data_IF_339716906731
#
_entry.id   IF_339716906731
#
_cell.length_a   1.000
_cell.length_b   1.000
_cell.length_c   1.000
_cell.angle_alpha   90.00
_cell.angle_beta   90.00
_cell.angle_gamma   90.00
#
_symmetry.space_group_name_H-M   'P 1'
#
loop_
_entity.id
_entity.type
_entity.pdbx_description
1 polymer ?
#
# COMPACT_ATOMS: atom_id res chain seq x y z
N UNK A 1 8.32 -21.84 -41.33
CA UNK A 1 7.59 -22.54 -40.61
C UNK A 1 8.33 -21.70 -39.21
N UNK A 2 7.28 -20.37 -38.92
CA UNK A 2 7.63 -19.58 -37.50
C UNK A 2 7.76 -20.91 -36.20
N UNK A 3 8.73 -20.59 -35.50
CA UNK A 3 8.21 -21.25 -34.36
C UNK A 3 7.34 -20.04 -33.53
N UNK A 4 6.12 -20.83 -33.28
CA UNK A 4 5.07 -20.38 -32.06
C UNK A 4 5.17 -20.31 -30.93
N UNK A 5 6.16 -20.82 -30.21
CA UNK A 5 6.76 -20.99 -29.17
C UNK A 5 6.10 -20.06 -28.18
N UNK A 6 5.17 -19.97 -27.42
CA UNK A 6 4.61 -19.25 -26.48
C UNK A 6 5.54 -19.42 -25.43
N UNK A 7 5.94 -17.94 -25.33
CA UNK A 7 6.67 -17.71 -23.62
C UNK A 7 5.38 -17.81 -22.47
N UNK A 8 5.64 -18.57 -21.45
CA UNK A 8 4.59 -18.34 -20.11
C UNK A 8 5.79 -18.19 -18.86
N UNK A 9 5.49 -16.94 -18.30
CA UNK A 9 5.92 -16.66 -17.39
C UNK A 9 5.42 -17.44 -15.82
N UNK A 10 5.85 -18.44 -15.64
CA UNK A 10 5.73 -19.36 -14.02
C UNK A 10 6.55 -18.11 -12.68
N UNK A 11 7.19 -17.60 -12.75
CA UNK A 11 7.16 -16.94 -11.60
C UNK A 11 7.26 -16.08 -11.96
N UNK A 12 7.64 -14.66 -10.78
CA UNK A 12 7.20 -13.61 -10.63
C UNK A 12 8.09 -13.20 -9.49
N UNK A 13 8.25 -11.56 -9.04
CA UNK A 13 9.02 -11.13 -8.16
C UNK A 13 8.18 -11.48 -6.75
N UNK A 14 6.88 -11.41 -6.79
CA UNK A 14 5.45 -11.74 -5.94
C UNK A 14 5.25 -13.49 -5.81
N UNK A 15 6.25 -14.15 -6.48
CA UNK A 15 6.27 -15.30 -6.12
C UNK A 15 6.98 -16.55 -5.61
N UNK A 16 8.12 -15.15 -5.24
CA UNK A 16 9.17 -15.51 -3.84
C UNK A 16 9.34 -15.53 -2.41
N UNK A 17 9.42 -15.74 -1.75
CA UNK A 17 9.04 -16.08 -0.38
C UNK A 17 9.50 -13.85 -0.29
N UNK A 18 8.66 -13.47 0.53
CA UNK A 18 9.12 -12.10 1.45
C UNK A 18 10.49 -11.96 2.12
N UNK A 19 11.26 -10.88 2.34
CA UNK A 19 12.23 -10.68 2.74
C UNK A 19 11.98 -11.34 4.37
N UNK A 20 13.49 -11.43 5.53
CA UNK A 20 13.01 -12.45 6.53
C UNK A 20 12.77 -11.16 7.73
N UNK A 21 12.79 -10.34 7.61
CA UNK A 21 12.12 -9.31 9.09
C UNK A 21 11.44 -8.37 8.66
N UNK A 22 10.41 -9.29 7.42
CA UNK A 22 9.16 -8.87 7.24
C UNK A 22 8.40 -8.92 8.56
N UNK A 23 8.33 -9.57 9.37
CA UNK A 23 7.02 -9.98 10.26
C UNK A 23 8.08 -8.85 11.22
N UNK A 24 9.16 -9.07 12.07
CA UNK A 24 9.48 -8.10 13.09
C UNK A 24 9.05 -6.57 12.43
N UNK A 25 9.46 -6.46 11.28
CA UNK A 25 9.44 -4.62 11.15
C UNK A 25 8.12 -4.26 10.84
N UNK A 26 7.11 -5.42 10.39
CA UNK A 26 5.41 -5.02 10.79
C UNK A 26 5.13 -4.67 11.99
N UNK A 27 5.40 -6.18 13.00
CA UNK A 27 5.36 -6.13 14.65
C UNK A 27 5.94 -4.97 15.07
N UNK A 28 7.03 -4.31 14.66
CA UNK A 28 7.61 -3.00 15.46
C UNK A 28 7.06 -1.99 15.40
N UNK A 29 6.65 -1.52 13.75
CA UNK A 29 5.69 -1.01 13.61
C UNK A 29 4.30 -0.66 13.87
N UNK A 30 3.73 -1.88 13.93
CA UNK A 30 2.26 -1.35 14.68
C UNK A 30 2.56 -1.54 16.44
N UNK A 31 3.24 -2.06 16.90
CA UNK A 31 3.85 -1.85 18.34
C UNK A 31 4.51 -0.58 18.49
N UNK A 32 5.09 0.62 17.86
CA UNK A 32 4.95 1.92 17.95
C UNK A 32 3.59 2.79 17.46
N UNK A 33 3.09 2.50 16.82
CA UNK A 33 1.55 3.31 16.62
C UNK A 33 0.40 3.08 17.54
N UNK A 34 0.38 1.63 17.93
CA UNK A 34 -0.45 1.21 19.50
C UNK A 34 -0.11 2.14 20.28
N UNK A 35 1.70 2.08 21.01
CA UNK A 35 2.44 2.69 21.92
C UNK A 35 1.42 4.02 21.91
N UNK A 36 1.93 4.99 20.72
CA UNK A 36 1.62 6.16 20.78
C UNK A 36 0.03 6.67 21.04
N UNK A 37 -0.66 5.54 20.47
CA UNK A 37 -1.69 5.73 20.62
C UNK A 37 -2.35 5.87 22.08
N UNK A 38 -1.89 4.58 22.93
CA UNK A 38 -2.03 4.99 24.29
C UNK A 38 -1.33 5.86 24.94
N UNK A 39 -0.30 6.36 24.69
CA UNK A 39 0.29 7.42 25.81
C UNK A 39 -0.85 8.57 25.52
N UNK A 40 -1.17 8.87 24.19
CA UNK A 40 -1.83 9.83 24.21
C UNK A 40 -3.01 9.96 24.62
N UNK A 41 -3.69 8.59 24.56
CA UNK A 41 -5.04 8.36 25.48
C UNK A 41 -4.71 8.24 27.01
N UNK A 42 -3.74 8.02 27.89
CA UNK A 42 -3.54 8.22 29.17
C UNK A 42 -3.23 9.61 29.84
N UNK A 43 -2.87 10.10 28.91
CA UNK A 43 -3.13 11.97 29.25
C UNK A 43 -4.41 12.22 29.12
N UNK A 44 -5.36 11.85 29.15
CA UNK A 44 -6.70 12.16 28.87
C UNK A 44 -6.88 13.29 27.41
N UNK A 45 -6.63 12.29 26.29
CA UNK A 45 -6.45 12.78 24.83
C UNK A 45 -5.73 13.96 25.60
N UNK A 46 -5.15 15.07 25.91
CA UNK A 46 -4.54 16.09 26.26
C UNK A 46 -3.13 15.91 24.81
N UNK A 47 -2.76 15.11 24.43
CA UNK A 47 -1.82 15.06 23.50
C UNK A 47 -2.22 14.89 22.32
N UNK A 48 -3.34 14.73 21.73
CA UNK A 48 -3.97 14.02 20.47
C UNK A 48 -4.24 15.79 19.84
N UNK A 49 -4.65 16.89 20.25
CA UNK A 49 -4.60 18.50 19.63
C UNK A 49 -3.24 18.79 19.09
N UNK A 50 -1.90 18.43 20.22
CA UNK A 50 -0.61 18.80 19.46
C UNK A 50 0.25 17.80 18.49
N UNK A 51 -0.51 16.61 18.69
CA UNK A 51 0.54 15.66 17.61
C UNK A 51 -0.72 15.56 16.19
N UNK A 52 -1.88 16.04 16.14
CA UNK A 52 -2.93 15.82 15.15
C UNK A 52 -2.43 17.15 13.74
N UNK A 53 -2.39 16.53 12.54
CA UNK A 53 -2.01 17.34 11.68
C UNK A 53 -3.37 18.45 11.47
N UNK A 54 -3.34 19.36 11.63
CA UNK A 54 -3.78 20.88 11.74
C UNK A 54 -3.70 21.78 10.23
N UNK A 55 -4.46 22.68 9.57
CA UNK A 55 -4.09 23.79 9.21
C UNK A 55 -3.99 25.03 9.62
N UNK A 56 -4.07 25.19 11.07
CA UNK A 56 -3.13 25.98 11.61
C UNK A 56 -1.71 25.41 12.28
N UNK A 57 -1.83 24.30 12.78
CA UNK A 57 -0.46 24.04 12.64
C UNK A 57 0.84 24.16 12.06
N UNK A 58 0.21 23.43 10.49
CA UNK A 58 1.21 22.89 9.74
C UNK A 58 1.12 23.98 8.66
N UNK A 59 0.17 24.60 8.11
CA UNK A 59 0.29 25.61 7.32
C UNK A 59 0.89 27.37 7.32
N UNK A 60 0.42 27.46 8.61
CA UNK A 60 0.08 28.89 9.34
C UNK A 60 1.29 28.68 10.01
N UNK A 61 1.87 28.13 10.95
CA UNK A 61 2.98 28.11 12.17
C UNK A 61 4.29 27.00 12.05
N UNK A 62 4.15 26.36 10.57
CA UNK A 62 5.35 25.81 10.30
C UNK A 62 5.62 24.55 10.50
N UNK A 63 4.56 23.87 11.85
CA UNK A 63 5.04 23.00 12.33
C UNK A 63 4.82 21.37 11.57
N UNK A 64 5.55 20.98 10.23
CA UNK A 64 5.54 20.07 9.43
C UNK A 64 5.68 18.65 10.04
N UNK A 65 6.22 18.68 11.65
CA UNK A 65 6.42 17.34 11.81
C UNK A 65 4.88 16.60 12.31
N UNK A 66 4.30 17.14 12.65
CA UNK A 66 2.60 16.93 12.38
C UNK A 66 2.04 15.55 11.15
N UNK A 67 2.70 16.11 10.14
CA UNK A 67 2.70 15.51 9.13
C UNK A 67 2.29 14.21 9.11
N UNK A 68 3.74 13.68 10.29
CA UNK A 68 4.01 12.14 10.45
C UNK A 68 3.53 12.02 11.84
N UNK A 69 3.08 12.39 12.58
CA UNK A 69 3.01 12.18 14.06
C UNK A 69 1.61 11.98 13.99
N UNK A 70 0.93 12.79 13.58
CA UNK A 70 -0.90 12.45 12.86
C UNK A 70 -1.21 11.22 12.78
N UNK A 71 -0.19 10.49 12.00
CA UNK A 71 -0.31 9.15 11.58
C UNK A 71 -0.53 7.82 12.40
N UNK A 72 0.13 8.61 13.99
CA UNK A 72 0.52 7.51 14.91
C UNK A 72 -0.43 7.80 15.87
N UNK A 73 -1.14 8.51 15.62
CA UNK A 73 -2.72 8.98 17.31
C UNK A 73 -3.47 8.30 16.48
N UNK A 74 -4.56 8.41 17.23
CA UNK A 74 -5.72 7.34 16.49
C UNK A 74 -6.76 8.09 17.90
N UNK A 75 -8.27 8.25 17.31
CA UNK A 75 -9.53 8.99 18.66
C UNK A 75 -9.48 8.02 19.56
N UNK A 76 -9.79 6.79 19.13
CA UNK A 76 -10.48 5.65 19.78
C UNK A 76 -9.76 4.35 19.77
N UNK A 77 -10.32 3.18 20.81
CA UNK A 77 -9.41 1.97 19.85
C UNK A 77 -9.80 1.24 18.62
N UNK A 78 -11.47 1.42 18.63
CA UNK A 78 -11.62 1.07 17.51
C UNK A 78 -11.13 1.14 15.91
N UNK A 79 -10.48 2.89 15.87
CA UNK A 79 -9.90 3.76 15.06
C UNK A 79 -8.37 2.92 14.93
N UNK A 80 -7.93 2.62 15.52
CA UNK A 80 -6.43 1.90 15.76
C UNK A 80 -6.70 1.01 14.95
N UNK A 81 -7.61 -0.24 15.37
CA UNK A 81 -7.45 -1.61 15.20
C UNK A 81 -8.08 -2.02 13.77
N UNK A 82 -8.92 -0.73 13.48
CA UNK A 82 -9.43 -0.78 11.76
C UNK A 82 -8.28 -0.98 11.08
N UNK A 83 -7.34 0.58 11.34
CA UNK A 83 -5.76 0.47 10.51
C UNK A 83 -5.28 -0.75 10.45
N UNK A 84 -5.20 -1.09 12.20
CA UNK A 84 -3.70 -1.75 12.04
C UNK A 84 -3.85 -3.33 10.97
N UNK A 85 -5.16 -3.85 10.95
CA UNK A 85 -5.32 -5.09 10.18
C UNK A 85 -5.00 -4.58 8.78
N UNK A 86 -5.10 -3.44 8.67
CA UNK A 86 -4.58 -2.97 7.14
C UNK A 86 -3.07 -3.03 6.57
N UNK A 87 -2.44 -2.04 8.31
CA UNK A 87 -1.12 -2.02 8.31
C UNK A 87 -0.29 -3.18 8.12
N UNK A 88 -0.81 -4.15 9.09
CA UNK A 88 -0.16 -5.54 8.84
C UNK A 88 -0.32 -6.33 7.87
N UNK A 89 -1.16 -6.36 6.91
CA UNK A 89 -1.05 -6.75 5.65
C UNK A 89 -0.01 -5.99 4.67
N UNK A 90 -0.31 -4.50 4.99
CA UNK A 90 0.62 -4.29 3.64
C UNK A 90 1.71 -3.34 3.88
N UNK A 91 2.26 -3.60 5.35
CA UNK A 91 3.43 -3.28 6.10
C UNK A 91 4.75 -4.54 5.83
N UNK A 92 3.54 -5.80 5.97
CA UNK A 92 4.48 -7.02 5.52
C UNK A 92 4.82 -7.05 4.16
N UNK A 93 3.86 -6.60 2.97
CA UNK A 93 4.08 -7.23 2.04
C UNK A 93 5.33 -6.51 1.37
N UNK A 94 5.09 -5.11 1.36
CA UNK A 94 5.50 -4.06 0.76
C UNK A 94 7.32 -3.80 1.24
N UNK A 95 7.43 -3.88 3.10
CA UNK A 95 8.49 -4.12 3.58
C UNK A 95 8.91 -5.67 2.67
N UNK A 96 8.58 -6.24 2.81
CA UNK A 96 8.85 -7.92 2.15
C UNK A 96 9.49 -8.41 0.63
N UNK A 97 8.47 -7.73 -0.08
CA UNK A 97 8.68 -7.71 -1.75
C UNK A 97 9.57 -6.07 -2.13
N UNK A 98 9.47 -5.33 -1.21
CA UNK A 98 9.99 -3.91 -2.19
C UNK A 98 10.81 -3.37 -1.22
N UNK A 99 11.62 -4.11 -0.01
CA UNK A 99 12.42 -3.28 0.93
C UNK A 99 12.29 -2.31 1.67
N UNK A 100 13.41 -1.69 2.08
CA UNK A 100 13.15 -0.73 3.59
C UNK A 100 12.80 0.79 2.55
N UNK A 101 13.34 0.62 1.66
CA UNK A 101 13.34 2.39 0.76
C UNK A 101 11.60 2.36 0.19
N UNK A 102 11.21 0.91 0.50
CA UNK A 102 9.50 1.71 -0.33
C UNK A 102 9.31 1.52 1.33
N UNK A 103 9.07 0.64 2.19
CA UNK A 103 8.83 0.70 3.72
C UNK A 103 9.57 0.83 4.61
N UNK A 104 10.22 1.36 5.18
CA UNK A 104 8.97 2.58 5.95
C UNK A 104 9.42 4.00 4.91
N UNK A 105 10.84 4.09 4.42
CA UNK A 105 10.64 5.54 3.73
C UNK A 105 9.86 6.15 2.83
N UNK A 106 9.84 5.78 1.47
CA UNK A 106 8.74 6.22 0.97
C UNK A 106 7.14 6.04 1.20
N UNK A 107 6.90 5.57 2.28
CA UNK A 107 5.53 5.43 2.63
C UNK A 107 5.34 6.41 3.61
N UNK A 108 6.34 6.61 4.81
CA UNK A 108 6.22 7.50 5.66
C UNK A 108 6.01 9.03 5.14
N UNK A 109 6.87 9.36 3.56
CA UNK A 109 7.08 10.31 3.36
C UNK A 109 5.93 10.79 2.57
N UNK A 110 5.55 9.80 1.41
CA UNK A 110 3.94 9.60 1.10
C UNK A 110 2.87 10.39 1.69
N UNK A 111 2.60 9.54 3.16
CA UNK A 111 1.57 9.49 4.31
C UNK A 111 1.79 11.16 4.79
N UNK A 112 3.15 11.60 4.91
CA UNK A 112 2.74 12.59 5.08
C UNK A 112 2.46 13.99 4.08
N UNK A 113 3.00 13.58 2.61
CA UNK A 113 2.33 14.23 1.51
C UNK A 113 0.68 14.31 1.53
N UNK A 114 0.09 12.75 1.86
CA UNK A 114 -1.23 13.01 1.71
C UNK A 114 -1.89 13.70 2.85
N UNK A 115 -1.26 14.03 4.04
CA UNK A 115 -1.67 14.68 4.90
C UNK A 115 -1.84 16.56 4.23
N UNK A 116 -0.68 16.69 4.21
CA UNK A 116 -0.41 17.76 3.77
C UNK A 116 -1.31 18.70 2.66
N UNK A 117 -1.73 17.43 1.24
CA UNK A 117 -2.05 17.99 0.30
C UNK A 117 -3.98 17.95 0.96
N UNK A 118 -3.99 16.89 1.78
CA UNK A 118 -5.75 17.13 2.47
C UNK A 118 -5.92 18.21 3.23
N UNK A 119 -4.85 18.84 4.20
CA UNK A 119 -5.00 20.17 4.59
C UNK A 119 -5.15 20.97 3.73
N UNK A 120 -4.99 21.06 2.62
CA UNK A 120 -4.63 22.36 1.60
C UNK A 120 -6.40 22.20 1.15
N UNK A 121 -6.96 20.98 1.05
CA UNK A 121 -8.48 20.70 0.67
C UNK A 121 -9.65 20.80 1.65
N UNK A 122 -9.00 20.59 3.04
CA UNK A 122 -10.16 20.79 3.79
C UNK A 122 -10.41 22.11 4.65
N UNK A 123 -11.62 22.54 5.04
CA UNK A 123 -11.52 23.72 5.90
C UNK A 123 -10.45 23.52 7.12
N UNK A 124 -10.12 24.81 7.70
CA UNK A 124 -9.44 24.75 8.62
C UNK A 124 -9.22 24.26 9.67
N UNK A 125 -10.82 23.81 9.61
CA UNK A 125 -11.18 23.52 11.85
C UNK A 125 -10.90 21.96 11.41
N UNK A 126 -10.55 21.49 10.25
CA UNK A 126 -10.25 20.16 10.23
C UNK A 126 -9.22 19.51 10.82
N UNK A 127 -8.81 18.40 11.65
CA UNK A 127 -7.86 17.86 12.32
C UNK A 127 -7.57 16.38 11.86
N UNK A 128 -6.73 16.26 11.31
CA UNK A 128 -6.27 14.76 10.67
C UNK A 128 -5.57 14.09 11.82
N UNK A 129 -5.95 12.62 12.28
CA UNK A 129 -5.64 11.85 13.23
C UNK A 129 -5.66 10.61 12.59
N UNK A 130 -4.63 9.46 12.44
CA UNK A 130 -4.78 8.09 11.97
C UNK A 130 -3.93 7.73 11.21
N UNK A 131 -3.61 6.68 10.77
CA UNK A 131 -2.80 6.09 9.65
C UNK A 131 -3.79 5.86 8.35
N UNK A 132 -5.36 6.29 8.46
CA UNK A 132 -6.01 5.52 7.04
C UNK A 132 -5.28 6.47 5.24
N UNK A 133 -4.34 7.23 5.88
CA UNK A 133 -4.37 7.94 4.44
C UNK A 133 -2.94 7.34 3.97
N UNK A 134 -1.78 7.21 5.10
CA UNK A 134 -0.68 5.90 5.11
C UNK A 134 -1.50 4.79 4.37
N UNK A 135 -2.50 3.78 5.24
CA UNK A 135 -3.25 2.90 4.59
C UNK A 135 -3.61 2.92 3.09
N UNK A 136 -4.20 3.80 3.06
CA UNK A 136 -4.74 4.00 1.36
C UNK A 136 -3.87 4.19 0.20
N UNK A 137 -2.43 4.85 0.96
CA UNK A 137 -1.08 5.01 0.02
C UNK A 137 -0.87 3.62 -0.14
N UNK A 138 -0.72 2.64 0.62
CA UNK A 138 -0.35 1.66 0.47
C UNK A 138 -0.99 0.60 -0.12
N UNK A 139 -2.26 0.81 0.23
CA UNK A 139 -2.96 0.11 -0.76
C UNK A 139 -3.51 -0.07 -2.31
N UNK A 140 -2.74 1.25 -3.07
CA UNK A 140 -2.64 1.89 -4.07
C UNK A 140 -1.14 1.48 -4.74
N UNK A 141 -0.61 1.57 -4.06
CA UNK A 141 0.54 1.26 -4.35
C UNK A 141 1.23 -0.48 -4.44
N UNK A 142 0.63 -1.05 -3.41
CA UNK A 142 0.54 -2.53 -3.92
C UNK A 142 -0.39 -2.96 -5.09
N UNK A 143 -1.63 -2.84 -4.58
CA UNK A 143 -2.68 -2.99 -5.96
C UNK A 143 -2.07 -2.86 -7.24
N UNK A 144 -1.55 -1.73 -8.05
CA UNK A 144 -0.82 -1.59 -8.66
C UNK A 144 0.16 -2.59 -8.89
N UNK A 145 1.15 -1.72 -8.25
CA UNK A 145 2.16 -3.25 -8.56
C UNK A 145 1.84 -4.56 -8.83
N UNK A 146 1.08 -5.21 -7.85
CA UNK A 146 0.22 -6.36 -8.11
C UNK A 146 -0.42 -6.63 -9.87
N UNK A 147 -0.71 -5.55 -9.90
CA UNK A 147 -1.01 -5.47 -12.19
C UNK A 147 0.27 -5.49 -12.49
N UNK A 148 0.89 -5.07 -12.35
CA UNK A 148 2.69 -4.64 -13.31
C UNK A 148 3.27 -5.71 -13.12
N UNK A 149 3.57 -6.47 -11.81
CA UNK A 149 4.13 -7.25 -12.01
C UNK A 149 3.88 -8.93 -12.09
N UNK A 150 2.41 -9.22 -11.31
CA UNK A 150 2.01 -10.56 -11.48
C UNK A 150 1.33 -11.10 -12.84
N UNK A 151 2.86 -11.14 -13.67
CA UNK A 151 2.53 -11.71 -15.00
C UNK A 151 2.34 -13.63 -15.08
N UNK A 152 2.48 -14.25 -13.96
CA UNK A 152 2.27 -15.65 -13.78
C UNK A 152 0.57 -16.28 -14.19
N UNK A 153 -0.17 -15.44 -13.58
CA UNK A 153 -1.58 -15.45 -13.68
C UNK A 153 -2.19 -14.69 -14.77
N UNK A 154 -2.91 -14.63 -15.64
CA UNK A 154 -3.60 -14.21 -16.68
C UNK A 154 -4.53 -13.08 -16.42
N UNK A 155 -4.33 -11.99 -17.45
CA UNK A 155 -4.83 -10.88 -17.02
C UNK A 155 -6.26 -10.56 -16.29
N UNK A 156 -7.59 -11.27 -16.93
CA UNK A 156 -8.55 -11.35 -15.95
C UNK A 156 -8.73 -11.62 -14.67
N UNK A 157 -8.37 -12.72 -14.48
CA UNK A 157 -8.24 -12.97 -12.89
C UNK A 157 -7.41 -12.10 -11.78
N UNK A 158 -6.51 -11.66 -12.64
CA UNK A 158 -4.71 -10.41 -12.10
C UNK A 158 -6.34 -9.47 -11.81
N UNK A 159 -7.08 -8.76 -12.80
CA UNK A 159 -7.53 -7.76 -12.57
C UNK A 159 -8.66 -7.83 -11.32
N UNK A 160 -9.72 -9.24 -11.80
CA UNK A 160 -10.55 -9.59 -10.70
C UNK A 160 -9.89 -9.61 -9.09
N UNK A 161 -8.71 -10.63 -8.79
CA UNK A 161 -8.05 -10.26 -7.57
C UNK A 161 -7.73 -8.80 -7.16
N UNK A 162 -7.33 -8.11 -7.96
CA UNK A 162 -6.98 -6.53 -7.71
C UNK A 162 -8.53 -5.84 -7.29
N UNK A 163 -9.34 -5.78 -8.17
CA UNK A 163 -10.81 -5.54 -7.96
C UNK A 163 -11.59 -5.87 -6.49
N UNK A 164 -11.47 -7.71 -5.82
CA UNK A 164 -11.81 -7.83 -4.61
C UNK A 164 -11.16 -7.26 -3.56
N UNK A 165 -9.75 -7.12 -3.54
CA UNK A 165 -8.89 -6.27 -2.83
C UNK A 165 -9.06 -4.86 -2.32
N UNK A 166 -9.59 -4.67 -3.63
CA UNK A 166 -9.51 -3.22 -3.51
C UNK A 166 -10.94 -2.63 -2.85
N UNK A 167 -12.16 -3.75 -3.09
CA UNK A 167 -13.37 -3.46 -2.47
C UNK A 167 -13.10 -3.94 -0.93
N UNK A 168 -12.77 -4.98 -0.41
CA UNK A 168 -12.01 -5.14 0.60
C UNK A 168 -11.39 -4.06 1.77
N UNK A 169 -10.60 -3.48 0.86
CA UNK A 169 -10.02 -2.06 1.76
C UNK A 169 -11.19 -1.03 1.39
N UNK A 170 -11.36 -0.70 0.55
CA UNK A 170 -12.35 0.63 0.96
C UNK A 170 -13.91 0.83 1.43
N UNK A 171 -14.83 -1.37 1.20
CA UNK A 171 -16.29 -1.04 1.58
C UNK A 171 -16.13 -0.45 3.12
N UNK A 172 -15.10 -0.91 3.99
CA UNK A 172 -15.58 -1.15 5.39
C UNK A 172 -15.72 0.22 5.82
N UNK A 173 -14.92 1.58 5.06
CA UNK A 173 -14.86 2.58 5.17
C UNK A 173 -16.32 3.58 4.76
N UNK A 174 -16.70 3.26 3.68
CA UNK A 174 -17.68 3.71 3.02
C UNK A 174 -19.08 3.87 4.03
N UNK A 175 -19.17 3.52 4.93
CA UNK A 175 -20.28 3.46 5.90
C UNK A 175 -19.91 4.59 7.47
N UNK A 176 -18.84 5.11 7.46
CA UNK A 176 -18.51 5.29 8.59
C UNK A 176 -18.56 7.07 8.74
N UNK A 177 -19.03 7.41 9.69
CA UNK A 177 -19.54 9.14 9.47
C UNK A 177 -18.47 10.23 9.64
N UNK A 178 -17.14 9.58 10.53
CA UNK A 178 -16.10 10.48 10.72
C UNK A 178 -15.21 9.92 9.49
N UNK A 179 -14.94 9.51 8.54
CA UNK A 179 -14.13 9.05 7.58
C UNK A 179 -13.84 10.47 6.61
N UNK A 180 -12.84 10.79 7.29
CA UNK A 180 -11.84 11.45 5.97
C UNK A 180 -11.57 11.02 4.28
N UNK A 181 -12.50 10.93 3.21
CA UNK A 181 -12.16 10.46 2.85
C UNK A 181 -11.91 10.23 1.77
N UNK A 182 -11.66 12.22 1.94
CA UNK A 182 -10.60 12.95 0.46
C UNK A 182 -9.59 12.60 0.89
N UNK A 183 -8.57 12.49 2.07
CA UNK A 183 -7.63 11.77 1.94
C UNK A 183 -7.17 10.41 2.03
N UNK A 184 -8.30 9.55 2.09
CA UNK A 184 -8.41 8.50 1.28
C UNK A 184 -8.38 8.06 -0.11
N UNK A 185 -8.78 9.04 -0.80
CA UNK A 185 -8.56 9.65 -2.05
C UNK A 185 -7.67 10.00 -2.65
N UNK A 186 -6.58 10.81 -2.04
CA UNK A 186 -5.47 11.65 -2.22
C UNK A 186 -4.49 9.94 -1.66
N UNK A 187 -4.55 9.70 -0.78
CA UNK A 187 -3.93 8.38 -0.19
C UNK A 187 -3.95 7.61 -1.69
N UNK A 188 -4.86 6.79 -1.87
CA UNK A 188 -4.94 6.11 -2.85
C UNK A 188 -3.95 6.64 -4.05
N UNK A 189 -4.69 8.14 -4.79
CA UNK A 189 -4.11 7.96 -5.99
C UNK A 189 -2.59 8.36 -5.70
N UNK A 190 -2.11 8.92 -4.72
CA UNK A 190 -0.54 9.14 -4.53
C UNK A 190 0.03 7.80 -4.75
N UNK A 191 -0.06 6.94 -4.10
CA UNK A 191 -0.13 5.00 -4.34
C UNK A 191 -0.03 4.75 -5.56
N UNK A 192 -1.32 4.54 -5.97
CA UNK A 192 -1.09 4.65 -7.74
C UNK A 192 0.17 5.39 -8.60
N UNK A 193 0.59 6.70 -8.46
CA UNK A 193 1.55 7.22 -9.22
C UNK A 193 3.23 6.66 -8.72
N UNK A 194 3.11 6.57 -7.24
CA UNK A 194 4.34 6.18 -7.00
C UNK A 194 4.52 4.74 -7.04
N UNK A 195 3.73 3.73 -7.42
CA UNK A 195 3.73 2.55 -8.14
C UNK A 195 4.65 2.56 -9.56
N UNK A 196 3.46 3.46 -10.40
CA UNK A 196 3.65 3.38 -11.93
C UNK A 196 5.38 4.17 -11.85
N UNK A 197 5.54 5.14 -11.08
CA UNK A 197 7.13 5.30 -11.28
C UNK A 197 7.73 4.60 -10.70
N UNK A 198 7.94 4.03 -9.52
CA UNK A 198 8.35 3.12 -9.18
C UNK A 198 9.15 1.51 -10.10
N UNK A 199 7.88 1.27 -10.81
CA UNK A 199 7.85 0.45 -11.62
C UNK A 199 8.64 0.66 -12.72
N UNK A 200 8.57 1.70 -13.32
CA UNK A 200 9.32 2.49 -14.71
C UNK A 200 10.31 2.33 -14.45
N UNK A 201 10.87 2.60 -12.92
CA UNK A 201 12.42 3.19 -12.53
C UNK A 201 13.30 1.63 -12.05
N UNK A 202 12.77 0.83 -11.58
CA UNK A 202 12.98 -0.62 -11.78
C UNK A 202 12.11 -2.03 -12.40
N UNK A 203 11.99 -1.52 -13.71
CA UNK A 203 11.11 -2.18 -14.41
C UNK A 203 12.59 -3.68 -15.10
N UNK A 204 13.28 -3.04 -14.92
CA UNK A 204 14.46 -4.26 -15.81
C UNK A 204 14.67 -4.91 -14.27
N UNK A 205 15.06 -4.84 -13.06
CA UNK A 205 15.27 -5.72 -12.28
C UNK A 205 14.36 -6.43 -11.79
N UNK A 206 12.61 -5.79 -12.19
CA UNK A 206 11.64 -6.47 -11.88
C UNK A 206 11.62 -7.80 -12.76
N UNK A 207 11.95 -7.33 -14.07
CA UNK A 207 11.33 -8.68 -15.25
C UNK A 207 13.09 -9.33 -15.35
N UNK A 208 13.54 -9.20 -15.12
CA UNK A 208 14.90 -9.96 -14.47
C UNK A 208 14.83 -11.22 -13.37
N UNK A 209 13.68 -10.64 -12.49
CA UNK A 209 13.16 -11.59 -11.44
C UNK A 209 11.91 -12.96 -12.14
N UNK A 210 11.81 -12.60 -13.10
CA UNK A 210 10.84 -13.50 -14.12
C UNK A 210 11.33 -15.23 -14.45
N UNK A 211 10.31 -16.36 -13.72
CA UNK A 211 10.94 -17.36 -14.45
C UNK A 211 9.91 -17.87 -15.42
N UNK A 212 11.07 -17.54 -17.04
CA UNK A 212 10.02 -18.12 -18.19
C UNK A 212 10.33 -19.34 -18.38
N UNK A 213 8.80 -20.05 -18.67
CA UNK A 213 9.34 -21.43 -19.55
C UNK A 213 8.25 -21.41 -21.01
N UNK A 214 8.97 -22.00 -21.97
CA UNK A 214 8.69 -22.32 -23.41
C UNK A 214 7.64 -23.36 -23.16
N UNK A 215 6.55 -22.93 -23.80
CA UNK A 215 5.61 -23.71 -24.13
C UNK A 215 6.13 -24.76 -25.12
N UNK A 216 6.53 -26.09 -24.91
CA UNK A 216 6.73 -26.75 -26.19
C UNK A 216 4.98 -26.89 -27.43
N UNK A 217 5.17 -26.72 -28.55
CA UNK A 217 3.66 -27.06 -29.39
C UNK A 217 3.16 -27.92 -28.83
N UNK A 218 1.79 -27.95 -28.83
CA UNK A 218 1.32 -29.06 -28.41
C UNK A 218 1.68 -30.38 -29.62
N UNK A 219 2.26 -31.33 -29.76
CA UNK A 219 1.90 -32.78 -30.32
C UNK A 219 0.98 -33.46 -29.92
N UNK A 220 0.17 -32.46 -31.27
CA UNK A 220 -1.25 -33.54 -31.95
C UNK A 220 -0.69 -34.59 -31.50
N UNK A 221 -1.18 -36.00 -30.68
CA UNK A 221 -0.72 -37.23 -30.83
C UNK A 221 -1.40 -38.04 -31.82
N UNK A 222 -2.61 -37.13 -32.55
CA UNK A 222 -3.03 -37.46 -33.76
C UNK A 222 -2.91 -37.06 -35.28
N UNK A 223 -1.45 -36.63 -35.18
CA UNK A 223 -1.52 -36.18 -36.34
C UNK A 223 0.02 -37.20 -37.25
N UNK A 224 -1.51 -38.51 -37.53
CA UNK A 224 -1.27 -39.31 -38.03
C UNK A 224 -0.64 -39.23 -40.07
N UNK A 225 0.83 -39.70 -39.89
CA UNK A 225 1.50 -39.42 -41.19
C UNK A 225 0.74 -39.52 -42.24
N UNK A 226 0.46 -39.60 -43.26
CA UNK A 226 -0.29 -39.75 -44.22
C UNK A 226 0.43 -40.78 -45.10
N UNK A 227 -0.22 -41.70 -45.55
CA UNK A 227 0.86 -43.45 -45.56
C UNK A 227 1.46 -43.44 -47.07
#
# INVERSE_FOLDING_TARGET
MGDFSTHRVRETLLSRKPREWSLEITALFLSMIMGISLLAWRNGAALLPTLAATSEGVLKQGEYWRLLTAIAVHGDVMHVLSNAILLTFFTYLLFGYFGFWVFPVMSLAMAGLTNYISLLTYPSEVSLIGASGLVYWMAGFWLSMYLLVERSVGPRKRVLRVVCLALLVLLPSTFQANVSYRTHAIGLGLGVVSALVYFQRNRESIRAAEVVELEEPFDDPDEILPP
#
